data_IF_112804196674
#
_entry.id   IF_112804196674
#
_cell.length_a   1.000
_cell.length_b   1.000
_cell.length_c   1.000
_cell.angle_alpha   90.00
_cell.angle_beta   90.00
_cell.angle_gamma   90.00
#
_symmetry.space_group_name_H-M   'P 1'
#
loop_
_entity.id
_entity.type
_entity.pdbx_description
1 polymer ?
#
# COMPACT_ATOMS: atom_id res chain seq x y z
N UNK A 1 -19.65 5.31 9.97
CA UNK A 1 -18.75 6.07 10.70
C UNK A 1 -17.54 7.00 9.32
N UNK A 2 -17.71 8.60 9.64
CA UNK A 2 -17.28 8.90 8.35
C UNK A 2 -15.41 8.97 8.80
N UNK A 3 -15.14 8.22 7.40
CA UNK A 3 -13.41 8.24 7.67
C UNK A 3 -13.16 9.82 7.23
N UNK A 4 -12.05 10.88 8.16
CA UNK A 4 -11.67 11.55 8.38
C UNK A 4 -10.79 11.61 7.00
N UNK A 5 -11.07 12.04 5.53
CA UNK A 5 -9.88 11.75 4.90
C UNK A 5 -8.97 12.38 4.68
N UNK A 6 -8.50 13.25 5.40
CA UNK A 6 -6.98 14.69 6.06
C UNK A 6 -6.75 13.90 6.87
N UNK A 7 -7.08 13.01 7.21
CA UNK A 7 -5.88 11.73 8.24
C UNK A 7 -5.70 10.69 7.24
N UNK A 8 -5.72 10.43 6.08
CA UNK A 8 -5.47 9.51 5.62
C UNK A 8 -3.94 9.72 4.92
N UNK A 9 -3.23 8.13 5.03
CA UNK A 9 -1.77 8.14 4.06
C UNK A 9 -2.34 8.53 2.77
N UNK A 10 -2.86 8.52 1.90
CA UNK A 10 -3.11 8.91 0.31
C UNK A 10 -3.30 10.37 0.50
N UNK A 11 -4.10 11.15 1.51
CA UNK A 11 -4.29 12.32 1.84
C UNK A 11 -3.11 13.36 2.24
N UNK A 12 -2.20 13.11 2.68
CA UNK A 12 -1.04 13.23 3.10
C UNK A 12 0.05 13.18 2.75
N UNK A 13 0.08 12.27 1.58
CA UNK A 13 1.48 12.09 0.64
C UNK A 13 0.34 12.77 -0.49
N UNK A 14 -0.40 12.89 -0.78
CA UNK A 14 -1.56 14.17 -2.06
C UNK A 14 -0.80 15.51 -1.58
N UNK A 15 -0.47 16.08 -0.74
CA UNK A 15 -0.46 16.96 0.09
C UNK A 15 0.76 17.10 0.16
N UNK A 16 1.34 16.61 0.25
CA UNK A 16 2.92 16.58 0.29
C UNK A 16 4.06 16.59 -0.88
N UNK A 17 3.05 15.68 -1.99
CA UNK A 17 3.68 15.91 -3.23
C UNK A 17 2.54 17.34 -4.21
N UNK A 18 1.83 17.78 -4.10
CA UNK A 18 1.55 19.27 -4.16
C UNK A 18 2.31 20.19 -3.82
N UNK A 19 2.71 20.22 -2.25
CA UNK A 19 3.97 21.13 -1.79
C UNK A 19 4.73 21.22 -2.76
N UNK A 20 6.12 19.65 -3.28
CA UNK A 20 6.51 19.83 -4.01
C UNK A 20 6.33 20.31 -5.29
N UNK A 21 5.26 20.02 -6.26
CA UNK A 21 4.85 20.67 -7.24
C UNK A 21 5.10 22.11 -7.25
N UNK A 22 4.62 22.74 -6.22
CA UNK A 22 4.56 24.45 -5.99
C UNK A 22 5.52 25.13 -5.67
N UNK A 23 6.34 24.28 -5.34
CA UNK A 23 8.01 24.70 -5.08
C UNK A 23 8.90 24.46 -6.18
N UNK A 24 8.50 23.66 -6.91
CA UNK A 24 9.22 23.44 -8.17
C UNK A 24 8.89 24.47 -9.47
N UNK A 25 7.38 24.93 -9.73
CA UNK A 25 7.02 25.31 -10.80
C UNK A 25 6.41 26.88 -9.80
N UNK A 26 6.91 28.00 -10.17
CA UNK A 26 6.10 29.28 -9.38
C UNK A 26 4.86 29.28 -9.85
N UNK A 27 4.58 29.13 -11.05
CA UNK A 27 3.01 29.29 -11.52
C UNK A 27 2.09 28.70 -10.92
N UNK A 28 1.96 28.08 -9.69
CA UNK A 28 1.21 27.41 -8.73
C UNK A 28 0.79 28.00 -7.85
N UNK A 29 1.91 28.78 -7.30
CA UNK A 29 1.50 29.87 -6.15
C UNK A 29 0.72 30.65 -5.78
N UNK A 30 0.12 30.73 -6.89
CA UNK A 30 -1.38 31.79 -7.47
C UNK A 30 -2.52 30.99 -6.60
N UNK A 31 -2.41 29.98 -6.42
CA UNK A 31 -3.16 28.85 -6.02
C UNK A 31 -3.69 29.76 -4.33
N UNK A 32 -4.77 29.70 -4.03
CA UNK A 32 -5.38 30.20 -2.30
C UNK A 32 -5.38 28.71 -2.08
N UNK A 33 -5.40 28.88 -0.45
CA UNK A 33 -5.11 27.46 0.23
C UNK A 33 -6.14 26.87 0.27
N UNK A 34 -7.78 27.38 0.11
CA UNK A 34 -9.02 26.60 0.28
C UNK A 34 -8.94 26.13 -1.09
N UNK A 35 -8.43 26.45 -2.30
CA UNK A 35 -8.18 25.61 -3.65
C UNK A 35 -7.39 25.09 -3.82
N UNK A 36 -6.15 24.87 -3.48
CA UNK A 36 -5.17 23.93 -2.65
C UNK A 36 -6.01 22.68 -1.86
N UNK A 37 -6.51 22.81 -0.93
CA UNK A 37 -7.30 21.68 -0.27
C UNK A 37 -8.25 21.11 -0.66
N UNK A 38 -8.90 21.41 -1.31
CA UNK A 38 -10.39 21.46 -1.95
C UNK A 38 -9.83 20.35 -3.33
N UNK A 39 -8.40 21.03 -3.45
CA UNK A 39 -7.81 19.87 -5.05
C UNK A 39 -7.64 18.57 -4.56
N UNK A 40 -6.51 18.85 -3.29
CA UNK A 40 -5.92 17.53 -2.24
C UNK A 40 -6.89 16.36 -1.97
N UNK A 41 -8.54 17.38 -1.61
CA UNK A 41 -9.29 16.35 -1.22
C UNK A 41 -9.93 15.82 -2.34
N UNK A 42 -10.31 16.27 -3.62
CA UNK A 42 -11.01 15.63 -4.90
C UNK A 42 -9.82 14.44 -5.49
N UNK A 43 -8.45 14.70 -5.36
CA UNK A 43 -7.50 13.90 -6.08
C UNK A 43 -7.21 12.89 -5.17
N UNK A 44 -7.28 12.77 -3.95
CA UNK A 44 -7.39 11.61 -2.74
C UNK A 44 -8.18 10.93 -2.56
N UNK A 45 -9.86 11.29 -3.12
CA UNK A 45 -11.19 10.29 -3.52
C UNK A 45 -10.67 9.97 -4.54
N UNK A 46 -10.18 10.51 -5.93
CA UNK A 46 -10.33 9.86 -6.69
C UNK A 46 -9.30 8.83 -6.87
N UNK A 47 -7.78 9.23 -6.68
CA UNK A 47 -7.10 8.51 -6.22
C UNK A 47 -7.41 6.51 -4.92
N UNK A 48 -8.36 7.14 -3.87
CA UNK A 48 -8.86 5.77 -3.53
C UNK A 48 -9.47 5.09 -4.06
N UNK A 49 -10.61 5.56 -5.01
CA UNK A 49 -11.04 4.83 -5.80
C UNK A 49 -10.42 3.89 -6.97
N UNK A 50 -9.57 4.66 -7.79
CA UNK A 50 -8.42 3.88 -8.40
C UNK A 50 -7.79 2.85 -7.71
N UNK A 51 -7.27 2.94 -6.79
CA UNK A 51 -6.64 2.16 -5.84
C UNK A 51 -7.19 1.24 -5.18
N UNK A 52 -8.45 0.89 -5.21
CA UNK A 52 -9.50 -0.13 -4.81
C UNK A 52 -9.87 -0.68 -6.22
N UNK A 53 -9.73 0.01 -7.11
CA UNK A 53 -10.08 -0.60 -8.35
C UNK A 53 -9.28 -1.60 -8.90
N UNK A 54 -7.39 -1.40 -8.75
CA UNK A 54 -6.08 -2.07 -8.90
C UNK A 54 -5.82 -2.76 -7.78
N UNK A 55 -6.47 -2.83 -6.66
CA UNK A 55 -6.18 -3.45 -5.74
C UNK A 55 -6.26 -4.92 -6.20
N UNK A 56 -8.08 -5.17 -6.52
CA UNK A 56 -8.68 -6.20 -6.78
C UNK A 56 -7.90 -7.13 -7.83
N UNK A 57 -7.63 -6.98 -9.10
CA UNK A 57 -7.61 -7.23 -9.63
C UNK A 57 -5.37 -7.86 -9.47
N UNK A 58 -4.71 -6.90 -8.86
CA UNK A 58 -3.49 -6.84 -8.12
C UNK A 58 -3.11 -8.39 -7.26
N UNK A 59 -4.44 -8.40 -6.46
CA UNK A 59 -4.11 -9.29 -5.41
C UNK A 59 -4.45 -10.90 -6.52
N UNK A 60 -5.55 -10.83 -7.24
CA UNK A 60 -5.56 -11.90 -8.10
C UNK A 60 -4.28 -12.45 -9.24
N UNK A 61 -3.87 -11.69 -9.30
CA UNK A 61 -2.46 -11.77 -10.42
C UNK A 61 -1.22 -11.92 -9.62
N UNK A 62 -1.07 -11.64 -8.15
CA UNK A 62 0.37 -12.35 -7.26
C UNK A 62 -0.23 -13.47 -7.02
N UNK A 63 -1.53 -13.39 -6.73
CA UNK A 63 -1.65 -14.78 -6.00
C UNK A 63 -1.43 -15.96 -7.37
N UNK A 64 -1.94 -16.10 -8.79
CA UNK A 64 -1.80 -16.54 -9.68
C UNK A 64 -0.30 -16.78 -10.26
N UNK A 65 0.42 -15.76 -9.95
CA UNK A 65 1.92 -15.58 -10.14
C UNK A 65 2.57 -16.63 -9.29
N UNK A 66 2.50 -16.73 -8.04
CA UNK A 66 2.56 -17.03 -6.69
C UNK A 66 2.39 -18.91 -6.58
N UNK A 67 1.08 -19.02 -7.52
CA UNK A 67 0.91 -20.41 -7.51
C UNK A 67 1.41 -21.04 -8.29
N UNK A 68 1.51 -20.31 -9.62
CA UNK A 68 2.31 -20.64 -10.75
C UNK A 68 4.31 -21.50 -10.49
N UNK A 69 4.75 -20.62 -9.87
CA UNK A 69 5.50 -20.59 -9.63
C UNK A 69 5.79 -21.89 -8.34
N UNK A 70 5.15 -22.21 -7.50
CA UNK A 70 4.98 -23.19 -6.48
C UNK A 70 4.82 -24.40 -7.81
N UNK A 71 4.01 -24.62 -8.44
CA UNK A 71 3.79 -25.41 -8.93
C UNK A 71 5.33 -25.67 -10.11
N UNK A 72 6.11 -24.76 -10.56
CA UNK A 72 6.93 -24.81 -11.40
C UNK A 72 8.45 -25.10 -10.35
N UNK A 73 8.08 -25.51 -8.85
CA UNK A 73 9.07 -26.09 -8.00
C UNK A 73 10.33 -25.03 -7.73
N UNK A 74 9.65 -23.59 -7.69
CA UNK A 74 10.28 -22.52 -7.06
C UNK A 74 10.84 -22.55 -5.91
N UNK A 75 12.13 -22.49 -5.02
CA UNK A 75 12.41 -22.68 -4.35
C UNK A 75 11.97 -21.77 -3.02
N UNK A 76 11.62 -20.01 -3.52
CA UNK A 76 10.90 -19.43 -2.84
C UNK A 76 9.74 -19.43 -2.15
N UNK A 77 8.56 -19.80 -3.18
CA UNK A 77 7.59 -20.37 -2.87
C UNK A 77 7.20 -21.84 -2.02
N UNK A 78 8.06 -22.27 -2.87
CA UNK A 78 7.99 -23.76 -1.97
C UNK A 78 8.48 -24.20 -0.48
N UNK A 79 9.42 -23.04 -0.13
CA UNK A 79 10.06 -22.65 1.40
C UNK A 79 8.91 -21.63 1.72
N UNK A 80 8.29 -21.02 1.30
CA UNK A 80 7.20 -20.26 2.05
C UNK A 80 5.97 -20.72 2.23
N UNK A 81 5.35 -21.86 1.39
CA UNK A 81 4.30 -22.88 1.86
C UNK A 81 4.46 -23.72 2.91
N UNK A 82 6.00 -24.41 2.39
CA UNK A 82 6.34 -24.87 3.79
C UNK A 82 6.23 -24.22 5.08
N UNK A 83 7.03 -23.10 5.24
CA UNK A 83 7.03 -22.35 6.23
C UNK A 83 5.84 -22.16 6.68
N UNK A 84 4.95 -21.87 6.22
CA UNK A 84 3.36 -21.90 6.47
C UNK A 84 2.50 -22.79 7.53
N UNK A 85 3.16 -24.50 6.66
CA UNK A 85 2.35 -25.04 7.14
C UNK A 85 3.07 -25.52 8.26
N UNK A 86 4.28 -25.44 8.42
CA UNK A 86 4.98 -25.45 9.24
C UNK A 86 4.19 -24.97 10.77
N UNK A 87 4.27 -23.57 10.33
CA UNK A 87 3.56 -22.86 11.63
C UNK A 87 1.94 -22.78 11.86
N UNK A 88 1.16 -23.18 10.91
CA UNK A 88 0.00 -23.53 11.02
C UNK A 88 -0.25 -25.15 11.94
N UNK A 89 0.73 -26.19 11.61
CA UNK A 89 0.86 -26.92 12.32
C UNK A 89 1.50 -26.80 14.11
N UNK A 90 2.51 -26.37 14.09
CA UNK A 90 2.35 -25.79 15.37
C UNK A 90 1.63 -24.91 16.65
N UNK A 91 0.69 -24.20 15.66
CA UNK A 91 -1.02 -23.33 16.20
C UNK A 91 -1.08 -24.18 16.65
N UNK A 92 -2.03 -24.75 15.74
CA UNK A 92 -3.35 -25.73 15.70
C UNK A 92 -3.27 -26.83 16.08
N UNK A 93 -2.21 -27.79 16.46
CA UNK A 93 -1.64 -29.46 16.64
C UNK A 93 -0.45 -29.34 17.39
N UNK A 94 0.18 -28.12 17.55
CA UNK A 94 1.67 -28.49 18.22
C UNK A 94 1.16 -28.34 20.15
N UNK A 95 2.28 -29.15 21.04
CA UNK A 95 2.24 -28.78 22.06
C UNK A 95 2.95 -27.62 22.07
N UNK A 96 1.45 -26.93 22.98
CA UNK A 96 1.92 -25.53 23.57
C UNK A 96 3.09 -25.70 24.90
N UNK A 97 3.14 -26.80 25.43
CA UNK A 97 3.42 -27.29 27.05
C UNK A 97 2.92 -26.62 27.53
N UNK A 98 3.22 -27.53 29.26
CA UNK A 98 2.81 -26.87 30.32
C UNK A 98 3.53 -26.07 31.00
N UNK A 99 3.08 -24.83 31.74
CA UNK A 99 3.64 -23.93 32.29
C UNK A 99 4.05 -22.48 31.54
N UNK A 100 4.26 -21.57 31.85
CA UNK A 100 4.41 -19.88 31.68
C UNK A 100 5.84 -19.73 30.62
N UNK A 101 6.58 -20.15 31.27
CA UNK A 101 8.39 -20.59 30.42
C UNK A 101 8.10 -21.05 28.93
N UNK A 102 7.42 -22.53 28.82
CA UNK A 102 7.10 -22.89 27.57
C UNK A 102 6.53 -23.11 26.67
N UNK A 103 5.24 -21.97 26.96
CA UNK A 103 4.56 -21.18 26.34
C UNK A 103 4.77 -19.85 26.08
N UNK A 104 5.70 -18.98 26.57
CA UNK A 104 6.32 -17.38 26.64
C UNK A 104 6.84 -18.43 25.11
N UNK A 105 8.20 -19.51 24.96
CA UNK A 105 9.14 -19.82 23.90
C UNK A 105 8.61 -20.44 22.59
N UNK A 106 7.07 -20.96 22.93
CA UNK A 106 6.43 -21.48 21.41
C UNK A 106 5.97 -20.41 21.09
N UNK A 107 5.53 -19.24 21.80
CA UNK A 107 5.11 -17.82 20.86
C UNK A 107 6.02 -16.89 20.20
N UNK A 108 7.38 -17.28 21.28
CA UNK A 108 8.76 -16.48 20.54
C UNK A 108 8.80 -17.18 19.35
N UNK A 109 9.26 -18.44 19.16
CA UNK A 109 9.45 -19.17 18.43
C UNK A 109 8.44 -18.90 16.50
N UNK A 110 7.10 -18.83 16.86
CA UNK A 110 5.99 -18.72 16.17
C UNK A 110 6.45 -17.21 15.45
N UNK A 111 6.89 -16.09 16.22
CA UNK A 111 7.03 -14.61 15.73
C UNK A 111 8.11 -14.56 15.05
N UNK A 112 9.33 -15.69 15.40
CA UNK A 112 10.81 -15.51 14.52
C UNK A 112 9.97 -16.43 13.18
N UNK A 113 9.55 -17.40 12.92
CA UNK A 113 8.99 -18.13 11.52
C UNK A 113 8.30 -16.98 11.02
N UNK A 114 7.31 -16.03 11.33
CA UNK A 114 6.85 -15.26 11.29
C UNK A 114 7.36 -13.94 10.77
N UNK A 115 8.54 -13.75 10.80
CA UNK A 115 9.44 -12.53 10.22
C UNK A 115 9.59 -12.36 8.64
N UNK A 116 10.32 -13.47 8.09
CA UNK A 116 10.56 -13.68 6.95
C UNK A 116 9.06 -14.11 5.93
N UNK A 117 7.99 -14.03 6.48
CA UNK A 117 6.64 -14.35 5.69
C UNK A 117 6.29 -12.91 5.74
N UNK A 118 6.57 -11.96 6.92
CA UNK A 118 6.32 -10.48 6.89
C UNK A 118 7.25 -9.77 5.52
N UNK A 119 8.12 -10.28 5.54
CA UNK A 119 9.57 -9.68 4.73
C UNK A 119 8.81 -9.76 2.90
N UNK A 120 8.38 -11.17 3.13
CA UNK A 120 7.65 -11.68 1.20
C UNK A 120 6.43 -10.56 1.36
N UNK A 121 5.34 -10.45 1.87
CA UNK A 121 4.48 -9.82 2.06
C UNK A 121 4.71 -7.91 1.85
N UNK A 122 5.86 -7.68 2.46
CA UNK A 122 6.15 -5.91 2.30
C UNK A 122 7.03 -6.00 0.74
N UNK A 123 7.81 -7.05 0.62
CA UNK A 123 7.84 -7.50 -1.10
C UNK A 123 7.11 -7.08 -2.18
N UNK A 124 6.20 -7.68 -1.72
CA UNK A 124 4.64 -7.82 -2.53
C UNK A 124 4.04 -6.89 -2.21
N UNK A 125 3.85 -5.67 -1.87
CA UNK A 125 3.52 -4.76 -1.52
C UNK A 125 3.88 -3.62 -1.80
N UNK A 126 5.35 -3.68 -2.63
CA UNK A 126 5.88 -2.70 -2.82
C UNK A 126 5.56 -2.09 -4.39
N UNK A 127 5.38 -3.06 -5.01
CA UNK A 127 4.58 -2.17 -6.59
C UNK A 127 3.14 -2.03 -6.70
N UNK A 128 2.54 -1.94 -5.07
CA UNK A 128 0.98 -1.46 -4.83
C UNK A 128 2.11 0.36 -4.61
N UNK A 129 2.88 0.56 -3.56
CA UNK A 129 3.23 1.82 -3.44
C UNK A 129 3.74 2.73 -4.78
N UNK A 130 4.44 1.66 -5.40
CA UNK A 130 4.86 2.33 -6.66
C UNK A 130 3.49 3.16 -7.60
N UNK A 131 2.34 2.17 -7.81
CA UNK A 131 1.56 3.03 -8.45
C UNK A 131 0.61 3.46 -7.50
N UNK A 132 0.50 3.88 -6.26
CA UNK A 132 0.37 4.86 -5.84
C UNK A 132 0.68 6.27 -5.81
N UNK A 133 1.53 6.07 -6.09
CA UNK A 133 2.84 7.39 -6.41
C UNK A 133 2.45 7.87 -7.69
N UNK A 134 2.20 7.02 -8.52
CA UNK A 134 2.05 7.37 -10.11
C UNK A 134 0.71 7.78 -10.35
N UNK A 135 -0.84 7.04 -9.88
CA UNK A 135 -1.72 7.34 -9.49
C UNK A 135 -1.99 8.72 -9.62
N UNK A 136 -1.51 9.15 -8.63
CA UNK A 136 -1.23 10.40 -7.78
C UNK A 136 -0.40 11.40 -8.24
N UNK A 137 0.29 11.18 -8.41
CA UNK A 137 1.14 12.04 -9.65
C UNK A 137 0.16 12.25 -10.90
N UNK A 138 -0.22 12.16 -11.41
CA UNK A 138 -0.83 12.02 -12.77
C UNK A 138 -1.92 12.45 -12.70
N UNK A 139 -2.58 12.17 -11.45
CA UNK A 139 -3.86 12.93 -10.96
C UNK A 139 -3.78 14.55 -10.52
N UNK A 140 -2.79 14.59 -9.74
CA UNK A 140 -2.02 16.22 -9.69
C UNK A 140 -2.40 17.05 -11.19
N UNK A 141 -1.26 16.20 -12.01
CA UNK A 141 -1.06 17.04 -13.68
C UNK A 141 -2.05 17.66 -13.89
N UNK A 142 -3.14 15.93 -14.57
CA UNK A 142 -4.25 16.49 -15.00
C UNK A 142 -5.26 17.27 -14.51
N UNK A 143 -5.34 17.36 -13.32
CA UNK A 143 -6.06 18.83 -12.53
C UNK A 143 -5.20 19.73 -12.65
N UNK A 144 -3.73 20.41 -11.98
CA UNK A 144 -3.71 21.46 -12.31
C UNK A 144 -3.57 21.70 -13.98
N UNK A 145 -3.39 21.38 -14.64
CA UNK A 145 -3.44 21.84 -15.94
C UNK A 145 -4.54 22.29 -16.45
N UNK A 146 -5.72 21.07 -16.21
CA UNK A 146 -7.19 21.78 -16.25
C UNK A 146 -7.33 23.25 -15.42
N UNK A 147 -6.93 23.35 -14.47
CA UNK A 147 -7.38 24.63 -13.31
C UNK A 147 -6.68 25.91 -14.18
N UNK A 148 -5.19 25.64 -14.76
CA UNK A 148 -4.44 26.73 -15.70
C UNK A 148 -5.27 26.72 -16.78
N UNK A 149 -5.53 25.98 -18.06
CA UNK A 149 -6.23 26.11 -18.83
C UNK A 149 -7.98 26.73 -18.84
N UNK A 150 -8.63 26.67 -17.44
CA UNK A 150 -10.03 27.47 -17.33
C UNK A 150 -9.52 28.95 -16.36
N UNK A 151 -8.31 29.22 -15.76
CA UNK A 151 -8.24 30.43 -15.02
C UNK A 151 -7.41 31.76 -15.44
N UNK A 152 -5.97 30.82 -16.55
CA UNK A 152 -5.52 31.90 -16.98
C UNK A 152 -5.42 31.80 -18.85
N UNK A 153 -7.03 31.63 -18.58
CA UNK A 153 -7.60 32.43 -20.41
C UNK A 153 -8.39 33.65 -19.64
N UNK A 154 -7.85 34.34 -19.72
CA UNK A 154 -8.06 36.13 -19.06
C UNK A 154 -7.29 36.57 -19.46
#
# INVERSE_FOLDING_TARGET
>A
MRVNIHKGLIYKYTQHRLEQYIKADMTFDVMLQDEKTHLCEDVSKKACIVLILLMIPYFFVVNVAFYLLSIQGNFLTMWFYHMIDETYEVILYGDWGAGTPHKRATILFIFIKLIPFIAVILIALTPLFLLDAIVIKQLLKVKIKNHIINHGGK
#
